data_IF_638389314113
#
_entry.id   IF_638389314113
#
_cell.length_a   1.000
_cell.length_b   1.000
_cell.length_c   1.000
_cell.angle_alpha   90.00
_cell.angle_beta   90.00
_cell.angle_gamma   90.00
#
_symmetry.space_group_name_H-M   'P 1'
#
loop_
_entity.id
_entity.type
_entity.pdbx_description
1 polymer ?
#
# COMPACT_ATOMS: atom_id res chain seq x y z
N UNK A 1 -28.60 -3.30 -13.93
CA UNK A 1 -27.17 -3.51 -14.20
C UNK A 1 -26.18 -3.46 -13.01
N UNK A 2 -25.60 -4.18 -12.18
CA UNK A 2 -24.73 -4.26 -11.00
C UNK A 2 -23.57 -3.66 -11.57
N UNK A 3 -23.18 -2.49 -11.24
CA UNK A 3 -22.11 -1.79 -11.35
C UNK A 3 -21.24 -2.72 -10.21
N UNK A 4 -20.62 -3.59 -11.15
CA UNK A 4 -18.89 -4.31 -10.48
C UNK A 4 -18.23 -3.02 -9.96
N UNK A 5 -18.09 -2.75 -8.51
CA UNK A 5 -17.27 -1.92 -7.43
C UNK A 5 -16.07 -2.75 -8.01
N UNK A 6 -14.94 -2.21 -9.07
CA UNK A 6 -13.86 -2.68 -9.07
C UNK A 6 -13.14 -2.66 -8.03
N UNK A 7 -12.48 -4.13 -7.54
CA UNK A 7 -11.78 -4.53 -6.34
C UNK A 7 -10.56 -3.58 -6.64
N UNK A 8 -10.51 -2.71 -5.80
CA UNK A 8 -9.25 -1.68 -5.38
C UNK A 8 -8.37 -1.85 -4.20
N UNK A 9 -7.39 -2.71 -4.49
CA UNK A 9 -6.62 -3.35 -3.73
C UNK A 9 -6.25 -2.02 -2.46
N UNK A 10 -5.80 -2.66 -1.15
CA UNK A 10 -5.95 -1.49 0.09
C UNK A 10 -4.70 -0.77 -0.74
N UNK A 11 -4.79 0.84 0.01
CA UNK A 11 -3.59 1.43 -0.38
C UNK A 11 -2.15 1.12 0.60
N UNK A 12 -1.58 1.46 0.00
CA UNK A 12 0.07 1.55 0.63
C UNK A 12 0.00 2.37 1.59
N UNK A 13 0.09 1.87 3.67
CA UNK A 13 -0.23 2.74 4.59
C UNK A 13 1.46 3.74 4.85
N UNK A 14 0.70 4.95 5.19
CA UNK A 14 2.04 6.03 5.31
C UNK A 14 2.81 5.47 6.27
N UNK A 15 2.44 4.85 7.18
CA UNK A 15 3.45 4.47 8.13
C UNK A 15 4.26 3.09 8.28
N UNK A 16 4.35 2.82 7.11
CA UNK A 16 4.95 1.42 6.73
C UNK A 16 6.72 1.65 6.88
N UNK A 17 6.96 0.55 7.49
CA UNK A 17 8.92 0.61 7.71
C UNK A 17 8.63 -0.73 6.46
N UNK A 18 10.50 -0.52 6.48
CA UNK A 18 11.15 -1.41 5.91
C UNK A 18 11.19 -2.67 6.21
N UNK A 19 11.07 -3.84 5.25
CA UNK A 19 10.94 -4.87 6.34
C UNK A 19 10.74 -6.46 5.07
N UNK A 20 10.54 -7.60 5.24
CA UNK A 20 10.62 -8.53 4.38
C UNK A 20 10.28 -8.26 3.04
N UNK A 21 11.41 -8.67 2.23
CA UNK A 21 11.10 -8.20 0.95
C UNK A 21 11.47 -6.82 0.01
N UNK A 22 11.90 -6.04 1.10
CA UNK A 22 12.82 -5.01 0.67
C UNK A 22 14.37 -5.54 0.25
N UNK A 23 14.87 -4.70 -0.94
CA UNK A 23 15.98 -4.59 -0.94
C UNK A 23 17.18 -3.93 -0.91
N UNK A 24 18.49 -3.74 -0.45
CA UNK A 24 19.22 -2.81 -0.07
C UNK A 24 18.90 -1.21 -0.53
N UNK A 25 18.81 -1.51 -2.36
CA UNK A 25 18.30 -0.37 -2.63
C UNK A 25 17.33 0.57 -2.24
N UNK A 26 16.07 -0.06 -1.96
CA UNK A 26 14.51 0.17 -1.71
C UNK A 26 15.16 0.39 -0.44
N UNK A 27 15.86 0.25 0.84
CA UNK A 27 16.61 0.39 1.67
C UNK A 27 16.88 2.03 1.93
N UNK A 28 17.99 2.28 0.94
CA UNK A 28 18.79 3.25 1.30
C UNK A 28 17.80 4.47 0.01
N UNK A 29 16.96 3.90 -0.88
CA UNK A 29 16.13 5.15 -1.21
C UNK A 29 14.58 5.67 -0.09
N UNK A 30 14.77 5.06 0.78
CA UNK A 30 13.46 4.81 1.90
C UNK A 30 14.24 6.19 2.94
N UNK A 31 15.66 5.73 2.75
CA UNK A 31 16.28 6.76 3.54
C UNK A 31 16.50 8.30 3.27
N UNK A 32 15.51 8.67 1.90
CA UNK A 32 15.49 9.86 1.28
C UNK A 32 14.18 10.28 1.47
N UNK A 33 13.12 9.59 1.11
CA UNK A 33 11.88 9.53 0.62
C UNK A 33 10.97 8.95 1.07
N UNK A 34 11.25 8.43 2.38
CA UNK A 34 10.14 7.69 2.89
C UNK A 34 10.06 6.47 2.21
N UNK A 35 9.28 4.99 3.09
CA UNK A 35 9.38 4.02 2.78
C UNK A 35 8.25 3.73 1.45
N UNK A 36 6.62 4.41 1.84
CA UNK A 36 5.52 4.31 1.22
C UNK A 36 5.90 5.26 -0.07
N UNK A 37 6.66 6.33 -0.35
CA UNK A 37 6.72 6.57 -1.48
C UNK A 37 7.47 5.89 -2.71
N UNK A 38 9.24 4.71 -2.04
CA UNK A 38 9.30 4.06 -2.96
C UNK A 38 9.01 2.87 -3.09
N UNK A 39 7.61 2.51 -2.48
CA UNK A 39 6.75 1.45 -2.88
C UNK A 39 6.42 1.91 -4.13
N UNK A 40 5.50 3.05 -3.72
CA UNK A 40 4.96 4.03 -5.25
C UNK A 40 5.65 3.93 -6.05
N UNK A 41 7.09 4.52 -6.04
CA UNK A 41 8.04 4.10 -7.47
C UNK A 41 8.06 2.75 -7.72
N UNK A 42 8.02 1.54 -7.11
CA UNK A 42 8.55 0.65 -7.49
C UNK A 42 7.04 0.33 -8.09
N UNK A 43 5.92 0.31 -8.05
CA UNK A 43 4.66 -0.10 -8.22
C UNK A 43 4.92 0.74 -9.83
N UNK A 44 5.07 1.81 -9.76
CA UNK A 44 4.89 2.70 -11.22
C UNK A 44 5.86 2.07 -12.35
N UNK A 45 7.37 1.91 -11.68
CA UNK A 45 8.63 1.84 -12.45
C UNK A 45 9.36 0.71 -12.16
N UNK A 46 8.39 0.01 -11.54
CA UNK A 46 9.44 -1.63 -10.93
C UNK A 46 10.08 -2.34 -12.20
N UNK A 47 11.08 -2.98 -12.07
CA UNK A 47 11.54 -3.87 -13.42
C UNK A 47 12.45 -2.87 -14.32
N UNK A 48 12.17 -1.30 -14.12
CA UNK A 48 12.98 -0.35 -15.38
C UNK A 48 14.01 -0.13 -14.88
N UNK A 49 15.23 0.02 -15.91
CA UNK A 49 16.36 1.10 -15.61
C UNK A 49 16.26 2.30 -15.46
N UNK A 50 16.48 3.22 -14.38
CA UNK A 50 15.81 4.53 -14.35
C UNK A 50 17.27 5.35 -14.04
N UNK A 51 17.02 6.56 -14.68
CA UNK A 51 18.31 7.57 -14.90
C UNK A 51 17.99 8.71 -14.11
N UNK A 52 18.72 9.11 -12.74
CA UNK A 52 18.24 10.23 -11.77
C UNK A 52 19.45 11.76 -12.54
N UNK A 53 18.95 12.09 -13.07
CA UNK A 53 19.52 13.62 -13.75
C UNK A 53 19.68 14.63 -12.38
N UNK A 54 21.39 15.71 -13.23
CA UNK A 54 21.46 16.15 -12.33
C UNK A 54 20.12 17.55 -12.11
N UNK A 55 19.56 17.47 -12.93
CA UNK A 55 18.64 18.53 -12.43
C UNK A 55 16.84 17.74 -11.89
N UNK A 56 16.50 17.57 -11.32
CA UNK A 56 15.38 17.26 -10.71
C UNK A 56 13.95 17.77 -11.63
N UNK A 57 13.95 18.39 -12.33
CA UNK A 57 12.98 18.79 -13.39
C UNK A 57 12.50 17.73 -14.45
N UNK A 58 13.77 17.91 -14.51
CA UNK A 58 13.42 16.66 -15.68
C UNK A 58 13.49 14.76 -15.57
N UNK A 59 13.33 14.62 -14.37
CA UNK A 59 12.80 13.95 -13.78
C UNK A 59 11.11 13.41 -13.69
N UNK A 60 10.84 12.06 -14.49
CA UNK A 60 9.30 11.56 -14.30
C UNK A 60 8.70 11.53 -13.02
N UNK A 61 9.24 11.75 -11.68
CA UNK A 61 9.34 11.04 -10.18
C UNK A 61 8.42 12.53 -9.39
N UNK A 62 8.56 13.77 -9.72
CA UNK A 62 7.91 14.64 -9.63
C UNK A 62 6.57 14.88 -9.62
N UNK A 63 5.68 14.01 -10.31
CA UNK A 63 4.31 13.41 -10.23
C UNK A 63 4.06 12.84 -9.29
N UNK A 64 4.80 11.65 -9.17
CA UNK A 64 4.51 10.63 -8.20
C UNK A 64 4.89 11.25 -6.42
N UNK A 65 5.85 11.78 -6.07
CA UNK A 65 6.56 11.94 -4.91
C UNK A 65 6.75 13.51 -4.60
N UNK A 66 6.21 14.00 -5.73
CA UNK A 66 6.54 15.65 -5.41
C UNK A 66 8.23 16.28 -5.68
N UNK A 67 8.15 17.47 -5.83
CA UNK A 67 9.21 17.91 -6.22
C UNK A 67 10.67 17.64 -4.93
N UNK A 68 10.50 17.68 -3.75
CA UNK A 68 11.08 17.33 -2.68
C UNK A 68 12.30 16.70 -3.03
N UNK A 69 11.36 15.29 -2.68
CA UNK A 69 11.45 14.59 -2.59
C UNK A 69 12.11 13.73 -4.04
N UNK A 70 11.69 14.19 -5.21
CA UNK A 70 12.67 13.73 -6.62
C UNK A 70 13.93 14.71 -6.62
N UNK A 71 13.84 15.70 -6.13
CA UNK A 71 15.26 16.76 -5.51
C UNK A 71 15.80 15.64 -4.50
N UNK A 72 15.71 15.38 -3.59
CA UNK A 72 16.39 14.54 -2.82
C UNK A 72 17.08 13.02 -3.54
N UNK A 73 16.13 12.26 -4.34
CA UNK A 73 16.73 11.56 -4.60
C UNK A 73 17.63 11.19 -5.95
N UNK A 74 17.42 12.62 -6.99
CA UNK A 74 18.55 12.61 -7.90
C UNK A 74 19.81 13.75 -7.17
N UNK A 75 19.57 14.36 -6.11
CA UNK A 75 20.84 14.78 -5.26
C UNK A 75 21.61 13.39 -5.17
N UNK A 76 20.80 12.05 -4.52
CA UNK A 76 21.67 10.65 -3.61
C UNK A 76 22.22 9.64 -4.72
N UNK A 77 21.57 10.28 -6.14
CA UNK A 77 21.54 9.17 -7.08
C UNK A 77 21.84 10.03 -8.32
N UNK A 78 22.62 10.83 -8.09
CA UNK A 78 23.27 11.97 -9.17
C UNK A 78 23.67 11.53 -10.76
N UNK A 79 23.22 11.39 -11.96
CA UNK A 79 23.85 10.45 -12.84
C UNK A 79 24.13 9.10 -12.94
N UNK A 80 23.75 8.59 -12.13
CA UNK A 80 23.51 7.23 -12.12
C UNK A 80 21.81 6.62 -12.69
N UNK A 81 22.70 5.44 -13.76
CA UNK A 81 21.04 4.00 -13.68
C UNK A 81 20.97 3.18 -12.71
N UNK A 82 19.73 3.44 -12.38
CA UNK A 82 19.76 2.33 -11.03
C UNK A 82 18.27 1.54 -11.68
N UNK A 83 18.31 0.46 -11.20
CA UNK A 83 17.57 -0.79 -11.51
C UNK A 83 16.16 -0.38 -10.80
N UNK A 84 15.05 -0.54 -11.02
CA UNK A 84 14.24 -0.37 -9.34
C UNK A 84 13.46 -1.61 -9.72
N UNK A 85 13.43 -2.20 -8.29
CA UNK A 85 12.75 -3.63 -7.96
C UNK A 85 11.48 -3.51 -8.21
N UNK A 86 10.92 -4.70 -8.65
CA UNK A 86 9.49 -4.61 -8.50
C UNK A 86 8.66 -4.88 -7.52
N UNK A 87 9.48 -5.04 -6.58
CA UNK A 87 8.40 -4.78 -4.99
C UNK A 87 7.36 -5.84 -5.04
N UNK A 88 7.02 -7.00 -6.00
CA UNK A 88 6.02 -7.45 -5.63
C UNK A 88 4.99 -7.99 -4.71
N UNK A 89 6.43 -8.53 -3.39
CA UNK A 89 6.76 -8.85 -2.46
C UNK A 89 6.15 -7.87 -1.43
N UNK A 90 6.99 -7.02 -1.64
CA UNK A 90 6.84 -5.59 -0.35
C UNK A 90 5.39 -4.94 -0.67
N UNK A 91 5.09 -4.52 -1.70
CA UNK A 91 3.77 -3.69 -1.88
C UNK A 91 2.45 -4.67 -1.60
N UNK A 92 2.36 -6.34 -1.77
CA UNK A 92 1.60 -6.94 -1.50
C UNK A 92 1.21 -7.20 0.18
N UNK A 93 2.79 -7.40 1.14
CA UNK A 93 2.99 -6.97 2.42
C UNK A 93 2.28 -5.34 3.14
N UNK A 94 2.74 -4.71 2.46
CA UNK A 94 2.48 -3.35 2.97
C UNK A 94 0.85 -3.04 3.29
N UNK A 95 0.42 -3.16 1.63
CA UNK A 95 -1.34 -3.24 1.69
C UNK A 95 -2.44 -4.35 2.11
N UNK A 96 -1.67 -5.59 2.60
CA UNK A 96 -2.06 -6.84 3.41
C UNK A 96 -1.71 -5.83 4.93
N UNK A 97 -0.87 -5.46 5.12
CA UNK A 97 -0.45 -5.14 6.75
C UNK A 97 -1.24 -4.83 8.02
N UNK A 98 -2.24 -3.80 7.34
CA UNK A 98 -3.30 -3.46 8.20
C UNK A 98 -4.27 -4.56 8.46
N UNK A 99 -5.07 -4.69 7.46
CA UNK A 99 -6.11 -5.96 7.14
C UNK A 99 -5.37 -7.11 8.59
N UNK A 100 -4.39 -7.51 8.14
CA UNK A 100 -3.70 -8.82 9.57
C UNK A 100 -3.72 -8.26 10.56
N UNK A 101 -3.02 -6.80 10.52
CA UNK A 101 -2.80 -6.68 12.20
C UNK A 101 -4.47 -6.20 12.86
N UNK A 102 -5.53 -6.01 11.92
CA UNK A 102 -6.79 -5.57 12.50
C UNK A 102 -7.40 -6.85 13.22
N UNK A 103 -6.92 -8.61 12.02
CA UNK A 103 -7.21 -9.42 12.33
C UNK A 103 -6.67 -10.02 13.99
N UNK A 104 -5.69 -9.77 13.64
CA UNK A 104 -4.74 -10.09 14.97
C UNK A 104 -5.31 -9.91 15.92
N UNK A 105 -5.02 -8.50 16.29
CA UNK A 105 -6.37 -7.70 17.35
C UNK A 105 -7.54 -7.82 17.62
N UNK A 106 -8.64 -8.86 16.93
CA UNK A 106 -9.53 -9.49 16.82
C UNK A 106 -10.73 -8.21 16.50
N UNK A 107 -9.83 -6.99 16.24
CA UNK A 107 -10.87 -6.20 15.40
C UNK A 107 -11.85 -6.69 14.44
N UNK A 108 -11.39 -7.59 13.77
CA UNK A 108 -12.42 -8.07 12.44
C UNK A 108 -11.77 -10.28 12.84
N UNK A 109 -13.03 -10.26 11.77
CA UNK A 109 -12.41 -11.58 11.88
C UNK A 109 -12.06 -12.52 10.89
N UNK A 110 -10.85 -13.26 10.86
CA UNK A 110 -10.34 -14.02 9.67
C UNK A 110 -10.93 -13.93 8.22
N UNK A 111 -12.31 -14.30 8.34
CA UNK A 111 -13.53 -14.39 7.42
C UNK A 111 -13.32 -13.28 6.64
N UNK A 112 -13.63 -12.29 7.48
CA UNK A 112 -13.62 -10.84 6.60
C UNK A 112 -12.68 -10.30 6.36
N UNK A 113 -11.20 -10.59 6.33
CA UNK A 113 -9.85 -10.01 6.37
C UNK A 113 -9.94 -11.30 5.04
N UNK A 114 -10.29 -12.75 5.33
CA UNK A 114 -9.53 -13.36 3.79
C UNK A 114 -10.63 -12.47 2.78
N UNK A 115 -11.78 -12.18 2.79
CA UNK A 115 -13.03 -11.68 2.25
C UNK A 115 -12.48 -10.07 1.47
N UNK A 116 -11.82 -9.58 2.43
CA UNK A 116 -11.15 -7.89 1.66
C UNK A 116 -10.20 -8.12 1.40
N UNK A 117 -9.00 -9.56 1.45
CA UNK A 117 -7.70 -9.58 0.65
C UNK A 117 -8.34 -10.28 -0.57
N UNK A 118 -9.15 -10.75 -0.78
CA UNK A 118 -9.17 -11.94 -1.66
C UNK A 118 -8.42 -13.12 -1.43
N UNK A 119 -8.15 -13.19 -0.46
CA UNK A 119 -7.27 -14.39 -0.08
C UNK A 119 -8.29 -15.62 0.60
N UNK A 120 -7.88 -16.85 0.19
CA UNK A 120 -7.91 -18.15 1.21
C UNK A 120 -8.07 -17.87 2.74
N UNK A 121 -9.04 -18.56 3.30
CA UNK A 121 -9.22 -18.09 4.51
C UNK A 121 -7.78 -18.81 5.25
N UNK A 122 -7.27 -20.14 4.61
CA UNK A 122 -6.21 -20.83 5.36
C UNK A 122 -5.04 -19.99 5.16
N UNK A 123 -4.85 -18.86 4.18
CA UNK A 123 -3.50 -17.98 3.85
C UNK A 123 -3.45 -16.73 4.75
N UNK A 124 -4.65 -16.36 4.87
CA UNK A 124 -4.77 -15.05 6.23
C UNK A 124 -4.66 -16.10 7.35
N UNK A 125 -5.51 -17.02 7.84
CA UNK A 125 -5.29 -17.88 9.23
C UNK A 125 -3.74 -17.87 9.10
N UNK A 126 -3.35 -18.51 8.22
CA UNK A 126 -0.97 -18.74 8.78
C UNK A 126 -0.58 -17.50 8.80
N UNK A 127 -0.75 -15.93 8.24
CA UNK A 127 -0.55 -14.94 8.06
C UNK A 127 -0.64 -14.49 9.51
N UNK A 128 -2.04 -14.01 10.47
CA UNK A 128 -1.98 -14.06 11.38
C UNK A 128 -1.63 -14.52 12.78
N UNK A 129 -1.10 -15.42 12.63
CA UNK A 129 -0.54 -16.54 13.53
C UNK A 129 1.21 -16.54 13.41
N UNK A 130 1.65 -16.16 12.36
CA UNK A 130 2.79 -16.75 11.96
C UNK A 130 4.26 -15.24 11.58
N UNK A 131 3.13 -13.94 10.92
CA UNK A 131 3.55 -12.94 10.63
C UNK A 131 3.54 -11.80 11.24
N UNK A 132 4.51 -11.19 11.46
CA UNK A 132 4.37 -10.28 12.10
C UNK A 132 4.50 -8.79 10.70
N UNK A 133 3.14 -8.91 10.04
CA UNK A 133 2.51 -7.93 9.10
C UNK A 133 1.72 -6.82 10.07
N UNK A 134 2.05 -5.16 9.93
CA UNK A 134 2.04 -4.52 10.64
C UNK A 134 1.74 -4.26 11.83
N UNK A 135 2.27 -3.15 12.33
CA UNK A 135 2.43 -2.94 13.73
C UNK A 135 0.90 -2.42 14.55
N UNK A 136 0.96 -2.51 15.77
CA UNK A 136 -0.59 -2.65 16.23
C UNK A 136 -1.54 -1.63 15.83
N UNK A 137 -1.15 -0.49 15.06
CA UNK A 137 -1.90 0.71 14.78
C UNK A 137 -2.19 0.89 13.38
N UNK A 138 -1.84 0.07 12.75
CA UNK A 138 -2.21 0.58 11.01
C UNK A 138 -3.56 0.44 10.91
N UNK A 139 -3.86 1.60 10.34
CA UNK A 139 -5.16 2.44 10.38
C UNK A 139 -6.21 1.01 9.57
N UNK A 140 -7.18 0.77 10.08
CA UNK A 140 -7.89 -0.18 9.55
C UNK A 140 -9.05 -0.20 8.44
N UNK A 141 -8.04 0.22 6.68
CA UNK A 141 -9.63 0.25 6.08
C UNK A 141 -10.74 -0.47 6.21
N UNK A 142 -11.83 0.18 6.49
CA UNK A 142 -13.17 -0.38 6.71
C UNK A 142 -13.83 -0.35 5.08
N UNK A 143 -13.71 -1.84 4.47
CA UNK A 143 -14.49 -1.55 3.34
C UNK A 143 -16.00 -1.52 3.34
N UNK A 144 -16.55 -0.63 2.39
CA UNK A 144 -18.05 -0.47 2.77
C UNK A 144 -19.09 -1.89 2.71
N UNK A 145 -19.71 -2.40 3.99
CA UNK A 145 -20.58 -3.54 3.26
C UNK A 145 -21.11 -3.31 2.19
N UNK A 146 -21.27 -4.39 1.28
CA UNK A 146 -22.43 -4.53 -0.20
C UNK A 146 -23.55 -4.29 0.31
N UNK A 147 -23.76 -2.72 0.22
CA UNK A 147 -25.96 -2.61 0.15
C UNK A 147 -26.47 -3.47 -1.10
N UNK A 148 -27.27 -4.46 -0.16
CA UNK A 148 -28.01 -5.19 -0.86
C UNK A 148 -29.25 -4.53 -1.22
N UNK A 149 -29.11 -4.83 -2.64
CA UNK A 149 -30.06 -3.85 -3.24
C UNK A 149 -31.76 -4.03 -2.99
N UNK A 150 -32.19 -5.17 -2.45
CA UNK A 150 -33.38 -5.09 -1.88
C UNK A 150 -33.99 -4.40 -0.46
N UNK A 151 -32.38 -3.93 0.30
CA UNK A 151 -33.05 -2.82 1.49
C UNK A 151 -33.19 -1.05 0.73
N UNK A 152 -34.08 -1.36 0.31
CA UNK A 152 -35.40 0.11 0.29
C UNK A 152 -34.42 0.97 1.59
N UNK A 153 -33.96 2.11 1.16
CA UNK A 153 -33.63 3.07 2.35
C UNK A 153 -35.45 3.50 3.19
N UNK A 154 -35.67 2.95 3.96
CA UNK A 154 -37.00 2.94 4.15
C UNK A 154 -37.29 4.48 4.77
N UNK A 155 -36.50 4.83 5.62
CA UNK A 155 -36.12 6.53 6.28
C UNK A 155 -34.88 7.34 5.34
N UNK A 156 -35.52 8.07 4.88
CA UNK A 156 -34.08 9.31 4.85
C UNK A 156 -34.06 10.08 6.32
N UNK A 157 -32.50 9.57 6.84
CA UNK A 157 -32.10 10.51 7.92
C UNK A 157 -32.92 11.80 7.91
N UNK A 158 -33.61 11.95 8.82
CA UNK A 158 -34.13 13.18 9.47
C UNK A 158 -32.88 13.41 10.56
N UNK A 159 -31.72 14.06 10.13
CA UNK A 159 -30.98 14.41 10.61
C UNK A 159 -31.74 15.68 12.00
N UNK A 160 -32.29 16.07 12.42
CA UNK A 160 -32.52 17.05 13.58
C UNK A 160 -31.87 16.77 14.85
N UNK A 161 -31.33 17.82 15.10
CA UNK A 161 -30.34 18.00 16.25
C UNK A 161 -28.98 17.67 16.26
#
# INVERSE_FOLDING_TARGET
>A
MIQNAAFTAPPIPDDIKPGKGWSKIMIEMAGYIGARDVLRLCEQYGGQQVYFPADPAKTPFVEDIGQDKADALCAAFRLHRVTLPTARFAISRARRAGVIAAARARRMTVAQAAAMLHLRHDTVSRLVKQEDEGCDDAQIYHVPRPKDPRQIEMFPDTGDN
#
